data_IF_983141732361
#
_entry.id   IF_983141732361
#
_cell.length_a   1.000
_cell.length_b   1.000
_cell.length_c   1.000
_cell.angle_alpha   90.00
_cell.angle_beta   90.00
_cell.angle_gamma   90.00
#
_symmetry.space_group_name_H-M   'P 1'
#
loop_
_entity.id
_entity.type
_entity.pdbx_description
1 polymer ?
#
# COMPACT_ATOMS: atom_id res chain seq x y z
N UNK A 1 31.24 -11.60 64.15
CA UNK A 1 31.85 -13.15 63.37
C UNK A 1 30.04 -13.44 63.59
N UNK A 2 29.26 -12.85 62.26
CA UNK A 2 28.09 -12.87 62.27
C UNK A 2 27.36 -14.25 61.69
N UNK A 3 25.90 -14.19 62.68
CA UNK A 3 25.34 -15.65 62.74
C UNK A 3 25.15 -15.88 60.77
N UNK A 4 25.08 -16.99 60.29
CA UNK A 4 24.53 -18.05 59.21
C UNK A 4 22.87 -18.04 59.05
N UNK A 5 22.63 -17.06 58.20
CA UNK A 5 21.41 -17.08 58.92
C UNK A 5 20.88 -18.35 57.38
N UNK A 6 20.00 -19.11 57.97
CA UNK A 6 19.34 -20.03 57.00
C UNK A 6 17.96 -19.40 56.50
N UNK A 7 18.03 -19.87 54.81
CA UNK A 7 17.12 -18.99 54.11
C UNK A 7 16.07 -20.63 54.17
N UNK A 8 14.73 -20.09 54.25
CA UNK A 8 13.42 -21.09 53.59
C UNK A 8 13.67 -21.51 52.63
N UNK A 9 13.05 -22.33 52.09
CA UNK A 9 12.73 -23.14 51.01
C UNK A 9 11.82 -22.86 50.11
N UNK A 10 11.48 -22.81 48.69
CA UNK A 10 10.06 -22.25 48.15
C UNK A 10 9.20 -22.90 48.37
N UNK A 11 7.80 -22.37 48.46
CA UNK A 11 6.98 -23.60 48.30
C UNK A 11 6.52 -24.55 47.60
N UNK A 12 6.49 -25.77 47.59
CA UNK A 12 6.28 -26.52 46.18
C UNK A 12 5.23 -26.30 45.20
N UNK A 13 5.70 -25.95 43.94
CA UNK A 13 4.53 -25.43 42.57
C UNK A 13 3.77 -26.87 42.55
N UNK A 14 2.55 -26.80 43.03
CA UNK A 14 1.28 -27.77 42.21
C UNK A 14 1.11 -27.40 41.26
N UNK A 15 1.19 -28.48 40.29
CA UNK A 15 0.33 -28.59 38.70
C UNK A 15 -0.61 -29.12 38.86
N UNK A 16 -1.95 -27.73 38.34
CA UNK A 16 -3.71 -27.72 37.93
C UNK A 16 -3.71 -28.96 37.07
N UNK A 17 -3.61 -30.49 37.30
CA UNK A 17 -4.27 -31.15 35.87
C UNK A 17 -5.44 -30.46 36.17
N UNK A 18 -5.70 -29.81 34.51
CA UNK A 18 -6.80 -29.12 33.81
C UNK A 18 -6.97 -29.72 32.65
N UNK A 19 -8.62 -30.13 32.26
CA UNK A 19 -8.63 -31.14 31.42
C UNK A 19 -8.30 -30.10 30.02
N UNK A 20 -8.07 -31.07 28.76
CA UNK A 20 -8.00 -30.59 27.68
C UNK A 20 -9.16 -30.22 26.92
N UNK A 21 -9.78 -28.70 26.58
CA UNK A 21 -10.44 -28.43 26.06
C UNK A 21 -9.56 -28.85 23.82
N UNK A 22 -10.40 -29.72 23.54
CA UNK A 22 -9.96 -29.75 22.02
C UNK A 22 -9.95 -28.83 21.05
N UNK A 23 -8.89 -29.08 20.21
CA UNK A 23 -9.47 -28.05 18.36
C UNK A 23 -9.31 -26.65 18.97
N UNK A 24 -8.46 -26.23 18.82
CA UNK A 24 -8.25 -25.07 17.34
C UNK A 24 -7.04 -25.14 17.02
N UNK A 25 -6.26 -25.55 16.31
CA UNK A 25 -5.48 -25.37 15.27
C UNK A 25 -5.46 -23.91 13.94
N UNK A 26 -5.34 -23.32 14.55
CA UNK A 26 -6.23 -22.05 14.16
C UNK A 26 -5.10 -20.95 13.98
N UNK A 27 -3.85 -21.07 14.29
CA UNK A 27 -3.09 -20.06 13.62
C UNK A 27 -3.44 -19.88 12.42
N UNK A 28 -4.38 -19.03 12.46
CA UNK A 28 -4.61 -18.17 10.91
C UNK A 28 -3.33 -17.23 11.48
N UNK A 29 -2.27 -17.27 10.61
CA UNK A 29 -1.61 -15.38 10.43
C UNK A 29 -2.71 -14.75 9.76
N UNK A 30 -2.99 -14.31 10.01
CA UNK A 30 -3.73 -13.13 9.16
C UNK A 30 -3.00 -12.26 8.87
N UNK A 31 -2.31 -13.02 7.54
CA UNK A 31 -1.45 -12.34 6.16
C UNK A 31 -1.70 -12.45 5.22
N UNK A 32 -3.22 -12.62 5.11
CA UNK A 32 -3.20 -12.13 3.83
C UNK A 32 -3.44 -10.78 2.95
N UNK A 33 -2.20 -10.71 3.11
CA UNK A 33 -1.98 -9.44 2.05
C UNK A 33 -2.03 -9.88 0.94
N UNK A 34 -3.15 -9.39 -0.11
CA UNK A 34 -3.61 -9.90 -1.78
C UNK A 34 -2.05 -9.42 -2.13
N UNK A 35 -1.65 -9.81 -3.09
CA UNK A 35 -0.72 -9.89 -3.47
C UNK A 35 -0.41 -8.31 -4.38
N UNK A 36 -1.98 -8.05 -4.85
CA UNK A 36 -2.25 -6.24 -4.98
C UNK A 36 -1.82 -5.52 -3.81
N UNK A 37 -1.78 -6.12 -2.76
CA UNK A 37 -1.41 -5.10 -1.43
C UNK A 37 -0.14 -4.57 -1.44
N UNK A 38 0.66 -6.09 -2.03
CA UNK A 38 2.17 -5.93 -1.89
C UNK A 38 2.44 -5.11 -3.24
N UNK A 39 2.10 -5.22 -4.13
CA UNK A 39 2.17 -4.34 -5.74
C UNK A 39 1.89 -2.59 -5.62
N UNK A 40 1.17 -2.34 -4.57
CA UNK A 40 0.71 -0.94 -4.22
C UNK A 40 2.05 -0.65 -3.17
N UNK A 41 2.12 -1.35 -2.16
CA UNK A 41 3.22 -0.88 -1.66
C UNK A 41 4.40 -0.61 -2.06
N UNK A 42 5.10 -1.51 -2.93
CA UNK A 42 6.29 -1.48 -4.01
C UNK A 42 6.04 -0.22 -4.42
N UNK A 43 5.03 0.22 -5.22
CA UNK A 43 4.89 1.05 -5.91
C UNK A 43 4.30 2.58 -5.23
N UNK A 44 4.18 2.86 -4.59
CA UNK A 44 4.19 3.72 -3.32
C UNK A 44 5.55 4.11 -2.61
N UNK A 45 6.31 2.72 -2.27
CA UNK A 45 7.68 3.33 -1.84
C UNK A 45 8.52 3.55 -3.06
N UNK A 46 8.46 3.46 -4.13
CA UNK A 46 9.25 3.76 -4.82
C UNK A 46 8.46 4.66 -6.37
N UNK A 47 8.49 5.81 -6.61
CA UNK A 47 7.26 6.65 -7.27
C UNK A 47 7.86 6.44 -8.52
N UNK A 48 9.29 6.46 -9.32
CA UNK A 48 9.86 6.22 -10.28
C UNK A 48 9.16 4.85 -11.07
N UNK A 49 8.64 4.03 -10.12
CA UNK A 49 8.61 2.44 -10.81
C UNK A 49 7.59 2.30 -11.08
N UNK A 50 7.61 2.34 -12.75
CA UNK A 50 6.83 2.29 -13.42
C UNK A 50 6.04 0.43 -13.89
N UNK A 51 6.90 0.09 -13.90
CA UNK A 51 6.97 -1.50 -14.44
C UNK A 51 7.39 -2.94 -13.40
N UNK A 52 6.78 -3.58 -12.91
CA UNK A 52 7.68 -4.86 -12.28
C UNK A 52 7.73 -5.90 -13.41
N UNK A 53 8.38 -6.62 -13.45
CA UNK A 53 9.13 -7.84 -14.51
C UNK A 53 8.79 -9.15 -13.16
N UNK A 54 8.15 -10.16 -13.60
CA UNK A 54 8.28 -11.49 -13.09
C UNK A 54 8.52 -12.18 -14.65
N UNK A 55 9.31 -12.84 -14.30
CA UNK A 55 9.94 -14.56 -15.46
C UNK A 55 10.04 -15.35 -14.68
N UNK A 56 9.28 -16.24 -15.02
CA UNK A 56 8.95 -17.55 -14.77
C UNK A 56 9.26 -18.74 -15.43
N UNK A 57 9.79 -19.86 -15.26
CA UNK A 57 10.03 -21.10 -16.39
C UNK A 57 8.72 -21.34 -16.82
N UNK A 58 8.57 -21.54 -18.34
CA UNK A 58 7.13 -21.56 -19.39
C UNK A 58 5.95 -22.72 -18.61
N UNK A 59 6.82 -24.34 -17.83
CA UNK A 59 6.12 -25.17 -17.34
C UNK A 59 5.52 -24.65 -16.26
N UNK A 60 6.03 -23.74 -15.90
CA UNK A 60 5.24 -23.08 -14.23
C UNK A 60 4.19 -22.44 -14.51
N UNK A 61 2.88 -22.70 -14.08
CA UNK A 61 1.37 -21.84 -14.25
C UNK A 61 1.62 -20.74 -13.07
N UNK A 62 1.65 -19.36 -12.86
CA UNK A 62 1.42 -18.82 -11.88
C UNK A 62 0.34 -18.90 -11.05
N UNK A 63 0.23 -18.72 -9.90
CA UNK A 63 -0.63 -18.64 -8.71
C UNK A 63 -1.76 -18.29 -8.95
N UNK A 64 -3.00 -18.45 -8.56
CA UNK A 64 -4.90 -17.50 -9.40
C UNK A 64 -4.28 -16.07 -8.53
N UNK A 65 -3.97 -15.82 -7.55
CA UNK A 65 -3.67 -14.49 -7.33
C UNK A 65 -2.40 -13.78 -7.89
N UNK A 66 -1.27 -13.94 -8.50
CA UNK A 66 -0.50 -13.47 -8.96
C UNK A 66 -1.25 -12.72 -10.37
N UNK A 67 -2.18 -14.00 -11.33
CA UNK A 67 -2.84 -13.69 -12.26
C UNK A 67 -3.19 -12.79 -12.31
N UNK A 68 -3.99 -12.31 -11.09
CA UNK A 68 -4.82 -10.57 -10.89
C UNK A 68 -3.97 -9.19 -10.90
N UNK A 69 -2.85 -9.48 -10.81
CA UNK A 69 -1.71 -8.81 -10.93
C UNK A 69 -0.87 -8.31 -12.02
N UNK A 70 -0.64 -9.52 -12.66
CA UNK A 70 0.78 -9.45 -13.47
C UNK A 70 0.03 -9.96 -14.79
N UNK A 71 -0.13 -9.43 -16.14
CA UNK A 71 0.08 -9.76 -17.59
C UNK A 71 0.68 -10.00 -18.33
N UNK A 72 0.72 -11.56 -18.85
CA UNK A 72 1.48 -12.12 -19.64
C UNK A 72 1.99 -11.34 -20.23
N UNK A 73 3.21 -11.22 -20.94
CA UNK A 73 3.48 -10.37 -22.19
C UNK A 73 4.66 -11.11 -23.50
N UNK A 74 4.63 -12.23 -22.98
CA UNK A 74 5.52 -13.32 -23.75
C UNK A 74 6.13 -14.11 -23.13
N UNK A 75 6.89 -15.07 -24.15
CA UNK A 75 8.20 -15.76 -23.56
C UNK A 75 8.98 -15.31 -24.23
N UNK A 76 10.33 -15.39 -23.78
CA UNK A 76 11.34 -15.06 -23.90
C UNK A 76 12.25 -16.63 -24.36
N UNK A 77 12.84 -17.61 -25.14
CA UNK A 77 13.70 -18.54 -25.79
C UNK A 77 14.97 -18.63 -24.81
N UNK A 78 15.08 -19.52 -24.22
CA UNK A 78 16.60 -19.25 -23.20
C UNK A 78 17.73 -20.16 -24.36
N UNK A 79 18.31 -19.37 -24.80
CA UNK A 79 19.58 -19.34 -25.33
C UNK A 79 20.57 -20.53 -24.86
N UNK A 80 20.40 -20.88 -23.45
CA UNK A 80 21.42 -21.33 -22.41
C UNK A 80 20.61 -22.67 -22.09
N UNK A 81 19.42 -23.26 -22.12
CA UNK A 81 18.52 -23.77 -21.76
C UNK A 81 17.72 -23.96 -22.61
N UNK A 82 17.19 -25.90 -22.75
CA UNK A 82 15.79 -26.28 -23.62
C UNK A 82 14.90 -25.63 -23.06
N UNK A 83 14.36 -24.65 -22.47
CA UNK A 83 13.41 -24.26 -21.57
C UNK A 83 12.94 -22.62 -21.67
N UNK A 84 11.57 -22.89 -22.56
CA UNK A 84 11.76 -21.47 -22.56
C UNK A 84 10.97 -20.51 -21.17
N UNK A 85 10.98 -19.30 -21.00
CA UNK A 85 10.44 -18.58 -19.77
C UNK A 85 9.05 -17.49 -20.45
N UNK A 86 8.25 -18.02 -19.36
CA UNK A 86 7.33 -16.90 -19.29
C UNK A 86 7.24 -15.69 -18.99
N UNK A 87 7.54 -14.22 -19.23
CA UNK A 87 7.36 -12.99 -18.96
C UNK A 87 5.93 -12.58 -18.52
N UNK A 88 5.83 -12.02 -17.29
CA UNK A 88 4.70 -11.13 -17.01
C UNK A 88 5.16 -9.27 -16.72
N UNK A 89 4.38 -8.59 -16.71
CA UNK A 89 4.00 -7.35 -16.14
C UNK A 89 3.39 -6.78 -15.44
N UNK A 90 3.46 -6.44 -13.98
CA UNK A 90 2.22 -5.62 -13.38
C UNK A 90 2.72 -3.98 -13.82
N UNK A 91 1.71 -3.33 -13.74
CA UNK A 91 1.71 -1.91 -14.29
C UNK A 91 1.20 -1.13 -13.45
N UNK A 92 2.31 0.01 -12.65
CA UNK A 92 1.88 0.99 -12.20
C UNK A 92 0.40 1.39 -11.84
N UNK A 93 -0.27 1.68 -13.12
CA UNK A 93 -1.03 2.27 -13.50
C UNK A 93 -2.91 1.57 -13.19
N UNK A 94 -2.40 0.60 -13.24
CA UNK A 94 -3.50 -1.05 -12.68
C UNK A 94 -3.56 -0.88 -11.20
N UNK A 95 -3.01 -0.28 -10.42
CA UNK A 95 -3.17 0.15 -8.85
C UNK A 95 -2.77 1.49 -8.46
N UNK A 96 -2.18 2.36 -9.46
CA UNK A 96 -2.27 4.32 -8.85
C UNK A 96 -2.96 4.65 -10.31
N UNK A 97 -3.94 5.26 -10.25
CA UNK A 97 -3.91 6.40 -12.08
C UNK A 97 -3.17 7.39 -12.26
N UNK A 98 -2.50 7.63 -13.40
CA UNK A 98 -2.02 8.37 -14.39
C UNK A 98 -2.85 9.34 -14.18
N UNK A 99 -2.11 10.74 -13.32
CA UNK A 99 -2.66 11.91 -12.93
C UNK A 99 -2.73 12.98 -14.21
N UNK A 100 -3.05 13.50 -14.59
CA UNK A 100 -3.15 14.58 -15.56
C UNK A 100 -3.05 16.28 -15.21
N UNK A 101 -1.87 16.83 -14.50
CA UNK A 101 -1.75 17.98 -14.28
C UNK A 101 -1.87 18.93 -14.90
N UNK A 102 -2.95 19.92 -14.89
CA UNK A 102 -3.03 21.13 -15.14
C UNK A 102 -3.20 22.18 -14.23
N UNK A 103 -3.12 23.53 -15.32
CA UNK A 103 -3.49 24.71 -14.15
C UNK A 103 -4.53 24.60 -13.48
N UNK A 104 -4.66 25.08 -12.25
CA UNK A 104 -5.89 25.21 -11.74
C UNK A 104 -6.75 26.54 -12.22
N UNK A 105 -8.19 25.87 -12.51
CA UNK A 105 -9.65 26.87 -12.95
C UNK A 105 -10.26 27.47 -11.49
N UNK A 106 -10.88 28.63 -11.22
CA UNK A 106 -11.68 28.92 -10.53
C UNK A 106 -12.67 27.80 -9.84
N UNK A 107 -13.33 27.28 -11.41
CA UNK A 107 -14.56 26.12 -11.25
C UNK A 107 -13.92 24.34 -10.42
N UNK A 108 -12.51 24.62 -10.83
CA UNK A 108 -12.18 23.40 -9.72
C UNK A 108 -12.21 23.77 -8.24
N UNK A 109 -12.69 24.80 -7.58
CA UNK A 109 -13.55 25.27 -6.69
C UNK A 109 -13.97 24.22 -5.38
N UNK A 110 -15.28 23.99 -6.08
CA UNK A 110 -16.46 23.06 -5.83
C UNK A 110 -15.69 21.54 -5.19
N UNK A 111 -14.69 21.27 -6.31
CA UNK A 111 -14.07 19.24 -6.53
C UNK A 111 -13.09 19.50 -5.03
N UNK A 112 -12.54 21.15 -4.64
CA UNK A 112 -11.08 20.66 -4.12
C UNK A 112 -12.26 20.91 -2.76
N UNK A 113 -12.69 21.50 -2.70
CA UNK A 113 -13.63 22.08 -0.97
C UNK A 113 -13.26 20.84 -0.47
N UNK A 114 -13.93 19.82 -0.95
CA UNK A 114 -14.62 18.25 -0.45
C UNK A 114 -13.46 17.93 0.60
N UNK A 115 -12.40 17.99 -0.60
CA UNK A 115 -10.86 17.13 0.08
C UNK A 115 -10.46 18.27 1.02
N UNK A 116 -10.41 19.52 0.59
CA UNK A 116 -9.56 20.16 1.98
C UNK A 116 -9.89 20.46 3.36
N UNK A 117 -11.58 19.90 3.19
CA UNK A 117 -11.91 20.34 4.71
C UNK A 117 -11.97 18.67 5.12
N UNK A 118 -10.95 17.62 4.78
CA UNK A 118 -11.23 16.29 5.21
C UNK A 118 -9.88 16.40 5.97
N UNK A 119 -9.22 17.13 5.48
CA UNK A 119 -7.86 17.20 6.38
C UNK A 119 -7.39 18.47 7.04
N UNK A 120 -8.11 19.70 7.31
CA UNK A 120 -8.59 20.76 7.76
C UNK A 120 -9.57 21.56 7.94
N UNK A 121 -10.01 21.84 8.80
CA UNK A 121 -11.47 22.34 8.90
C UNK A 121 -11.62 23.75 9.29
N UNK A 122 -10.19 24.04 10.20
CA UNK A 122 -9.57 25.56 10.29
C UNK A 122 -9.69 26.26 9.46
N UNK A 123 -8.79 26.02 8.09
CA UNK A 123 -8.72 26.92 6.91
C UNK A 123 -10.29 27.82 6.59
N UNK A 124 -11.18 27.08 6.80
CA UNK A 124 -12.85 27.43 5.97
C UNK A 124 -13.09 28.48 7.34
N UNK A 125 -13.12 28.02 8.35
CA UNK A 125 -13.59 28.75 9.93
C UNK A 125 -12.69 29.75 9.59
N UNK A 126 -11.39 30.26 8.86
CA UNK A 126 -10.72 31.25 9.38
C UNK A 126 -10.89 32.07 7.99
N UNK A 127 -10.75 31.57 6.74
CA UNK A 127 -10.50 32.76 5.48
C UNK A 127 -12.14 32.33 4.51
N UNK A 128 -13.04 31.70 5.30
CA UNK A 128 -14.07 31.55 4.48
C UNK A 128 -14.22 30.48 3.20
N UNK A 129 -15.74 30.50 2.80
CA UNK A 129 -16.14 29.75 2.04
C UNK A 129 -15.37 29.55 0.72
N UNK A 130 -15.24 31.00 0.02
CA UNK A 130 -14.26 30.97 -0.55
C UNK A 130 -13.31 31.18 -0.99
N UNK A 131 -12.33 31.06 0.16
CA UNK A 131 -10.73 31.01 0.25
C UNK A 131 -9.92 30.70 -1.29
N UNK A 132 -10.20 29.35 -1.77
CA UNK A 132 -9.58 28.66 -2.41
C UNK A 132 -9.86 28.91 -3.92
N UNK A 133 -11.34 29.95 -4.51
CA UNK A 133 -11.67 30.67 -5.69
C UNK A 133 -10.68 31.87 -5.19
N UNK A 134 -10.67 32.57 -4.75
CA UNK A 134 -10.16 33.74 -4.58
C UNK A 134 -8.16 33.74 -4.67
N UNK A 135 -7.80 32.31 -3.85
CA UNK A 135 -6.46 31.56 -4.26
C UNK A 135 -6.03 31.36 -5.57
N UNK A 136 -6.92 30.43 -6.05
CA UNK A 136 -7.02 30.29 -7.73
C UNK A 136 -7.44 31.39 -8.53
N UNK A 137 -7.77 32.35 -8.30
CA UNK A 137 -7.93 33.66 -9.32
C UNK A 137 -6.77 34.66 -9.16
N UNK A 138 -6.02 34.93 -7.62
CA UNK A 138 -5.04 35.61 -7.89
C UNK A 138 -3.99 35.00 -7.78
N UNK A 139 -3.33 34.14 -9.01
CA UNK A 139 -2.38 33.44 -9.67
C UNK A 139 -1.99 34.10 -10.67
N UNK A 140 -0.17 34.28 -10.12
CA UNK A 140 0.84 35.66 -11.14
C UNK A 140 2.32 35.02 -11.51
N UNK A 141 3.03 35.29 -11.64
CA UNK A 141 4.06 35.21 -12.51
C UNK A 141 5.31 34.57 -11.25
N UNK A 142 3.99 34.08 -9.76
CA UNK A 142 5.41 33.90 -8.84
C UNK A 142 4.64 33.00 -8.22
N UNK A 143 2.91 32.65 -8.09
CA UNK A 143 2.32 32.38 -7.56
C UNK A 143 1.15 31.50 -8.54
N UNK A 144 1.52 29.89 -8.80
CA UNK A 144 0.62 29.04 -9.48
C UNK A 144 -0.11 28.39 -9.11
N UNK A 145 -1.70 28.11 -9.43
CA UNK A 145 -2.27 26.77 -8.80
C UNK A 145 -1.94 25.95 -9.61
N UNK A 146 -2.01 24.59 -9.05
CA UNK A 146 -2.18 23.38 -10.15
C UNK A 146 -3.02 22.02 -9.79
N UNK A 147 -4.18 21.66 -10.47
CA UNK A 147 -4.94 20.34 -10.37
C UNK A 147 -4.64 19.36 -10.70
N UNK A 148 -4.08 18.28 -9.85
CA UNK A 148 -4.01 16.93 -10.35
C UNK A 148 -5.66 15.87 -10.81
N UNK A 149 -5.94 15.95 -11.98
CA UNK A 149 -7.07 15.18 -12.05
C UNK A 149 -6.64 13.46 -12.64
N UNK A 150 -7.53 12.58 -12.50
CA UNK A 150 -7.25 11.17 -12.66
C UNK A 150 -7.65 11.42 -14.60
N UNK A 151 -7.06 10.98 -15.33
CA UNK A 151 -7.01 10.88 -16.89
C UNK A 151 -8.24 9.88 -17.62
N UNK A 152 -9.10 10.78 -18.18
CA UNK A 152 -10.39 9.20 -18.77
C UNK A 152 -9.46 7.96 -19.63
#
# INVERSE_FOLDING_TARGET
>A
MTRRRSWPRPPSWTIPTGTLPGRTTGCQCSGSLTVRSHARTVFRAVPELHFIFLIVPSYMSLGSTLITVFDQVGSVPCLTFDEDFAVYICHRHSHYPQLHIREARVEDHDDLMPIFMRYNTILKETYGEYFLAELIEAQDEENHAVVCEVGD
#
